data_IF_584931221780
#
_entry.id   IF_584931221780
#
_cell.length_a   1.000
_cell.length_b   1.000
_cell.length_c   1.000
_cell.angle_alpha   90.00
_cell.angle_beta   90.00
_cell.angle_gamma   90.00
#
_symmetry.space_group_name_H-M   'P 1'
#
loop_
_entity.id
_entity.type
_entity.pdbx_description
1 polymer ?
#
# COMPACT_ATOMS: atom_id res chain seq x y z
N UNK A 1 20.56 -16.08 -79.23
CA UNK A 1 20.11 -16.15 -78.22
C UNK A 1 19.03 -15.95 -77.32
N UNK A 2 18.03 -16.53 -77.05
CA UNK A 2 16.90 -16.71 -76.32
C UNK A 2 16.49 -15.67 -75.61
N UNK A 3 15.71 -14.69 -74.93
CA UNK A 3 14.81 -14.01 -74.26
C UNK A 3 14.43 -15.34 -72.94
N UNK A 4 14.50 -14.85 -71.74
CA UNK A 4 13.55 -15.05 -70.68
C UNK A 4 13.83 -14.32 -69.75
N UNK A 5 12.74 -13.09 -69.53
CA UNK A 5 11.82 -12.35 -68.39
C UNK A 5 11.17 -13.57 -67.68
N UNK A 6 11.54 -13.16 -66.60
CA UNK A 6 10.80 -13.78 -65.50
C UNK A 6 10.04 -12.74 -64.26
N UNK A 7 9.10 -12.68 -64.53
CA UNK A 7 8.06 -11.53 -63.59
C UNK A 7 7.61 -12.53 -63.09
N UNK A 8 7.92 -12.45 -60.92
CA UNK A 8 7.60 -13.43 -60.50
C UNK A 8 6.37 -12.36 -60.24
N UNK A 9 4.67 -12.74 -60.16
CA UNK A 9 4.20 -12.23 -59.44
C UNK A 9 3.83 -12.65 -58.01
N UNK A 10 3.76 -11.74 -56.81
CA UNK A 10 3.43 -12.35 -55.52
C UNK A 10 2.09 -12.35 -55.65
N UNK A 11 1.17 -13.09 -55.05
CA UNK A 11 -0.11 -12.98 -54.84
C UNK A 11 -0.69 -12.50 -53.12
N UNK A 12 -1.38 -11.30 -53.18
CA UNK A 12 -1.86 -10.77 -51.96
C UNK A 12 -2.58 -11.54 -51.55
N UNK A 13 -2.49 -13.05 -50.83
CA UNK A 13 -3.93 -13.37 -50.43
C UNK A 13 -4.15 -12.41 -49.02
N UNK A 14 -5.65 -11.89 -49.47
CA UNK A 14 -6.44 -11.33 -48.52
C UNK A 14 -7.39 -12.42 -47.54
N UNK A 15 -6.92 -12.48 -46.00
CA UNK A 15 -7.31 -13.59 -45.16
C UNK A 15 -8.98 -12.81 -45.12
N UNK A 16 -9.68 -13.46 -45.31
CA UNK A 16 -11.13 -12.73 -45.11
C UNK A 16 -10.76 -12.83 -43.47
N UNK A 17 -10.94 -11.46 -42.60
CA UNK A 17 -11.37 -11.70 -41.25
C UNK A 17 -13.14 -12.04 -41.38
N UNK A 18 -13.60 -13.40 -40.76
CA UNK A 18 -14.89 -13.79 -40.80
C UNK A 18 -15.63 -12.14 -39.21
N UNK A 19 -16.68 -11.81 -40.40
CA UNK A 19 -16.99 -10.95 -38.81
C UNK A 19 -17.81 -11.91 -38.36
N UNK A 20 -17.69 -11.86 -37.05
CA UNK A 20 -18.83 -12.67 -36.33
C UNK A 20 -20.48 -12.35 -36.99
N UNK A 21 -21.37 -12.87 -36.51
CA UNK A 21 -22.35 -12.75 -37.19
C UNK A 21 -23.32 -11.45 -36.06
N UNK A 22 -23.79 -10.16 -36.42
CA UNK A 22 -23.93 -9.33 -35.60
C UNK A 22 -25.12 -10.00 -34.78
N UNK A 23 -25.73 -10.38 -34.56
CA UNK A 23 -27.16 -11.53 -34.25
C UNK A 23 -26.24 -11.97 -33.11
N UNK A 24 -24.79 -12.80 -32.61
CA UNK A 24 -24.66 -13.70 -32.12
C UNK A 24 -23.93 -12.67 -31.15
N UNK A 25 -23.00 -11.35 -31.48
CA UNK A 25 -22.88 -10.36 -30.52
C UNK A 25 -23.76 -9.90 -29.99
N UNK A 26 -24.95 -9.51 -30.16
CA UNK A 26 -26.28 -8.82 -29.69
C UNK A 26 -26.62 -9.98 -28.45
N UNK A 27 -26.90 -11.23 -28.84
CA UNK A 27 -27.21 -12.25 -27.86
C UNK A 27 -26.39 -12.23 -27.13
N UNK A 28 -25.00 -12.46 -26.88
CA UNK A 28 -23.96 -12.25 -25.87
C UNK A 28 -24.03 -10.85 -25.40
N UNK A 29 -24.30 -9.86 -25.73
CA UNK A 29 -24.07 -8.43 -24.98
C UNK A 29 -25.83 -8.47 -23.76
N UNK A 30 -26.33 -9.36 -24.29
CA UNK A 30 -28.03 -9.28 -23.72
C UNK A 30 -27.39 -9.90 -22.45
N UNK A 31 -26.44 -11.21 -22.70
CA UNK A 31 -26.22 -12.10 -21.94
C UNK A 31 -25.44 -11.60 -20.39
N UNK A 32 -24.80 -10.47 -20.93
CA UNK A 32 -23.12 -10.01 -20.34
C UNK A 32 -24.01 -8.03 -19.79
N UNK A 33 -25.10 -8.13 -20.19
CA UNK A 33 -25.33 -6.70 -19.49
C UNK A 33 -25.47 -5.94 -18.00
N UNK A 34 -25.38 -7.24 -17.44
CA UNK A 34 -25.07 -6.82 -15.96
C UNK A 34 -23.80 -6.81 -15.62
N UNK A 35 -23.14 -7.30 -16.32
CA UNK A 35 -21.59 -7.05 -15.92
C UNK A 35 -21.21 -5.90 -16.63
N UNK A 36 -21.43 -5.63 -17.69
CA UNK A 36 -21.20 -4.68 -18.60
C UNK A 36 -21.80 -3.11 -17.54
N UNK A 37 -22.87 -3.11 -17.26
CA UNK A 37 -22.93 -2.03 -15.97
C UNK A 37 -22.29 -2.36 -14.72
N UNK A 38 -21.83 -3.45 -14.11
CA UNK A 38 -20.89 -3.14 -13.15
C UNK A 38 -19.79 -2.22 -13.67
N UNK A 39 -19.11 -2.86 -14.73
CA UNK A 39 -17.72 -2.02 -14.64
C UNK A 39 -18.02 -0.68 -15.33
N UNK A 40 -18.94 -0.25 -15.92
CA UNK A 40 -19.60 0.98 -16.07
C UNK A 40 -20.15 2.08 -14.95
N UNK A 41 -20.92 1.33 -14.05
CA UNK A 41 -21.30 2.20 -12.68
C UNK A 41 -21.30 1.59 -11.59
N UNK A 42 -21.21 0.53 -11.12
CA UNK A 42 -21.47 -0.62 -10.05
C UNK A 42 -20.13 -1.00 -9.66
N UNK A 43 -18.85 -1.01 -10.05
CA UNK A 43 -17.71 -1.37 -9.98
C UNK A 43 -17.40 -0.53 -8.28
N UNK A 44 -16.98 -1.00 -7.30
CA UNK A 44 -16.69 0.16 -6.04
C UNK A 44 -14.97 0.09 -5.58
N UNK A 45 -14.01 -0.70 -6.02
CA UNK A 45 -13.09 -1.10 -5.86
C UNK A 45 -12.84 -2.02 -4.38
N UNK A 46 -13.81 -2.88 -4.10
CA UNK A 46 -13.92 -3.41 -3.02
C UNK A 46 -12.40 -4.41 -3.07
N UNK A 47 -11.83 -5.37 -4.16
CA UNK A 47 -11.11 -5.90 -3.83
C UNK A 47 -9.86 -4.93 -4.15
N UNK A 48 -9.34 -3.89 -4.45
CA UNK A 48 -8.10 -3.28 -4.45
C UNK A 48 -8.25 -3.49 -2.63
N UNK A 49 -8.86 -3.16 -1.73
CA UNK A 49 -8.60 -2.92 -0.12
C UNK A 49 -8.73 -4.14 0.65
N UNK A 50 -9.14 -5.27 -0.03
CA UNK A 50 -9.26 -6.73 0.65
C UNK A 50 -8.38 -7.63 0.95
N UNK A 51 -9.00 -8.87 1.87
CA UNK A 51 -8.32 -9.67 1.76
C UNK A 51 -6.46 -9.39 2.39
N UNK A 52 -5.27 -9.34 2.04
CA UNK A 52 -3.99 -9.65 1.78
C UNK A 52 -3.88 -7.66 1.92
N UNK A 53 -5.25 -6.83 1.39
CA UNK A 53 -4.73 -5.39 1.24
C UNK A 53 -5.40 -4.65 2.44
N UNK A 54 -5.87 -5.38 3.06
CA UNK A 54 -6.79 -4.66 3.96
C UNK A 54 -6.05 -4.65 5.31
N UNK A 55 -4.98 -3.74 5.14
CA UNK A 55 -4.12 -2.74 6.17
C UNK A 55 -4.52 -2.60 7.51
N UNK A 56 -4.63 -3.21 8.35
CA UNK A 56 -5.11 -2.91 9.71
C UNK A 56 -4.14 -2.23 10.78
N UNK A 57 -4.84 -0.66 10.82
CA UNK A 57 -4.13 -0.09 11.65
C UNK A 57 -3.67 -0.54 13.12
N UNK A 58 -2.51 -0.39 13.17
CA UNK A 58 -1.74 -0.92 14.35
C UNK A 58 -2.03 -0.12 15.86
N UNK A 59 -2.43 -0.91 17.32
CA UNK A 59 -2.95 -0.17 18.24
C UNK A 59 -1.26 0.47 18.75
N UNK A 60 -1.97 2.03 18.75
CA UNK A 60 -0.38 2.40 19.52
C UNK A 60 -0.92 2.94 20.98
N UNK A 61 0.13 2.65 22.06
CA UNK A 61 -0.50 2.93 23.08
C UNK A 61 0.44 4.49 23.21
N UNK A 62 0.03 5.44 24.93
CA UNK A 62 0.36 7.06 24.29
C UNK A 62 2.00 6.98 24.90
N UNK A 63 2.56 5.80 25.24
CA UNK A 63 4.09 5.87 25.61
C UNK A 63 4.49 4.26 25.48
N UNK A 64 5.82 3.98 25.35
CA UNK A 64 6.09 2.84 25.82
C UNK A 64 7.30 3.03 26.97
N UNK A 65 7.46 1.94 27.86
CA UNK A 65 8.98 2.25 29.26
C UNK A 65 9.30 1.26 28.89
N UNK A 66 9.75 0.33 28.46
CA UNK A 66 10.52 -0.39 28.38
C UNK A 66 10.32 -1.08 26.68
N UNK A 67 11.76 -1.55 26.29
CA UNK A 67 12.19 -1.89 25.21
C UNK A 67 11.40 -3.03 24.52
N UNK A 68 11.01 -4.00 25.25
CA UNK A 68 10.08 -4.79 24.54
C UNK A 68 8.67 -3.96 24.17
N UNK A 69 8.23 -3.24 24.85
CA UNK A 69 7.17 -2.62 24.38
C UNK A 69 7.30 -1.55 23.18
N UNK A 70 8.31 -1.11 23.27
CA UNK A 70 9.17 -0.54 22.12
C UNK A 70 9.02 -1.23 20.92
N UNK A 71 9.41 -2.32 21.17
CA UNK A 71 10.15 -3.06 20.01
C UNK A 71 8.61 -4.03 19.59
N UNK A 72 8.00 -3.97 19.97
CA UNK A 72 6.62 -4.62 19.46
C UNK A 72 5.53 -3.37 19.06
N UNK A 73 5.46 -2.52 19.26
CA UNK A 73 5.17 -1.36 18.59
C UNK A 73 6.09 -1.13 17.11
N UNK A 74 6.95 -1.20 17.13
CA UNK A 74 7.99 -0.79 16.31
C UNK A 74 7.71 -2.32 14.76
N UNK A 75 7.58 -3.26 15.46
CA UNK A 75 7.45 -3.88 14.65
C UNK A 75 5.93 -4.29 14.38
N UNK A 76 4.54 -4.21 15.03
CA UNK A 76 3.69 -3.46 14.06
C UNK A 76 3.60 -2.54 13.19
N UNK A 77 4.17 -1.34 13.58
CA UNK A 77 3.80 -0.20 12.42
C UNK A 77 4.57 -0.67 11.19
N UNK A 78 5.88 -1.64 11.31
CA UNK A 78 6.83 -2.03 10.11
C UNK A 78 5.66 -3.00 9.17
N UNK A 79 5.06 -4.06 10.01
CA UNK A 79 3.94 -4.95 9.44
C UNK A 79 3.10 -4.07 8.63
N UNK A 80 2.83 -3.11 9.34
CA UNK A 80 1.46 -2.49 8.69
C UNK A 80 1.82 -1.39 7.24
N UNK A 81 3.34 -1.12 7.55
CA UNK A 81 3.90 -0.11 5.66
C UNK A 81 3.73 -1.29 5.30
N UNK A 82 4.57 -2.28 5.43
CA UNK A 82 4.64 -3.64 4.56
C UNK A 82 3.34 -3.77 3.52
N UNK A 83 2.12 -3.93 4.64
CA UNK A 83 0.52 -4.36 3.73
C UNK A 83 0.32 -3.23 2.96
N UNK A 84 0.54 -1.75 3.16
CA UNK A 84 0.28 -0.79 2.91
C UNK A 84 1.25 -0.14 1.42
N UNK A 85 2.43 -1.17 1.67
CA UNK A 85 3.00 -0.55 0.25
C UNK A 85 2.65 -1.77 -0.98
N UNK A 86 2.19 -3.00 0.03
CA UNK A 86 1.50 -4.01 -1.09
C UNK A 86 0.09 -3.79 -1.48
N UNK A 87 -0.67 -2.69 -0.98
CA UNK A 87 -1.84 -2.12 -1.10
C UNK A 87 -1.66 -1.49 -2.48
N UNK A 88 -0.49 -0.60 -2.36
CA UNK A 88 -0.21 0.83 -2.93
C UNK A 88 0.21 0.04 -5.00
N UNK A 89 1.16 -1.37 -4.19
CA UNK A 89 1.12 -1.71 -5.54
C UNK A 89 -0.16 -2.25 -6.24
N UNK A 90 -0.60 -2.49 -5.69
CA UNK A 90 -1.92 -3.37 -6.57
C UNK A 90 -2.24 -2.23 -6.68
N UNK A 91 -3.07 -1.07 -5.91
CA UNK A 91 -3.42 0.17 -6.80
C UNK A 91 -2.63 0.33 -8.22
N UNK A 92 -1.61 0.33 -7.96
CA UNK A 92 -0.64 0.32 -9.08
C UNK A 92 -0.82 -0.51 -10.53
N UNK A 93 -0.81 -1.65 -10.03
CA UNK A 93 -1.36 -2.72 -11.31
C UNK A 93 -2.39 -2.95 -12.17
N UNK A 94 -3.45 -2.19 -11.14
CA UNK A 94 -5.10 -2.28 -11.48
C UNK A 94 -4.88 -0.98 -12.65
N UNK A 95 -3.56 -0.04 -12.42
CA UNK A 95 -4.06 1.16 -13.76
C UNK A 95 -2.62 0.62 -14.95
N UNK A 96 -3.47 1.02 -15.92
CA UNK A 96 -4.55 2.46 -16.45
C UNK A 96 -5.65 1.62 -15.94
N UNK A 97 -6.98 2.55 -15.95
CA UNK A 97 -7.96 2.30 -15.86
C UNK A 97 -8.75 1.42 -17.21
N UNK A 98 -9.26 0.66 -16.87
CA UNK A 98 -10.13 -0.52 -18.20
C UNK A 98 -9.27 -1.97 -18.42
N UNK A 99 -8.07 -1.86 -17.23
CA UNK A 99 -6.99 -2.92 -17.50
C UNK A 99 -8.06 -3.97 -17.04
N UNK A 100 -8.49 -3.81 -15.35
CA UNK A 100 -9.25 -4.89 -14.60
C UNK A 100 -10.36 -5.64 -15.57
N UNK A 101 -11.17 -4.97 -16.28
CA UNK A 101 -11.96 -5.17 -17.32
C UNK A 101 -11.99 -6.45 -17.90
N UNK A 102 -12.57 -7.59 -17.91
CA UNK A 102 -12.37 -9.21 -17.97
C UNK A 102 -12.18 -8.94 -19.60
N UNK A 103 -11.44 -9.38 -20.84
CA UNK A 103 -11.38 -9.52 -21.89
C UNK A 103 -12.55 -9.66 -22.89
N UNK A 104 -13.16 -10.43 -22.54
CA UNK A 104 -14.54 -11.25 -23.09
C UNK A 104 -15.18 -10.25 -22.81
N UNK A 105 -15.77 -9.51 -21.59
CA UNK A 105 -16.43 -8.44 -21.59
C UNK A 105 -16.30 -6.74 -22.41
N UNK A 106 -14.78 -6.71 -21.96
CA UNK A 106 -14.51 -5.83 -22.97
C UNK A 106 -14.56 -6.02 -24.44
N UNK A 107 -14.68 -7.00 -25.22
CA UNK A 107 -14.83 -7.05 -26.48
C UNK A 107 -16.23 -6.88 -27.10
N UNK A 108 -17.17 -6.88 -25.82
CA UNK A 108 -18.77 -6.99 -26.22
C UNK A 108 -19.20 -5.20 -25.77
N UNK A 109 -18.42 -4.59 -25.02
CA UNK A 109 -18.66 -3.36 -24.74
C UNK A 109 -18.47 -2.13 -26.39
N UNK A 110 -19.40 -1.12 -25.74
CA UNK A 110 -19.42 -0.30 -27.11
C UNK A 110 -18.10 0.77 -26.90
N UNK A 111 -17.59 1.40 -27.34
CA UNK A 111 -16.91 2.64 -27.14
C UNK A 111 -17.43 3.53 -26.44
N UNK A 112 -18.46 3.51 -26.06
CA UNK A 112 -18.74 4.96 -25.52
C UNK A 112 -18.93 4.59 -23.86
N UNK A 113 -19.29 2.68 -23.84
CA UNK A 113 -19.38 2.28 -22.66
C UNK A 113 -18.02 1.99 -22.10
N UNK A 114 -17.45 1.61 -22.77
CA UNK A 114 -15.80 1.15 -22.82
C UNK A 114 -15.13 2.43 -21.87
N UNK A 115 -15.26 3.96 -22.71
CA UNK A 115 -14.75 5.33 -22.35
C UNK A 115 -15.55 5.68 -21.01
N UNK A 116 -17.01 4.82 -20.78
CA UNK A 116 -17.65 5.24 -19.25
C UNK A 116 -17.04 4.30 -18.33
N UNK A 117 -16.80 3.28 -18.46
CA UNK A 117 -16.31 1.86 -17.68
C UNK A 117 -14.46 2.87 -17.53
N UNK A 118 -14.08 3.45 -18.14
CA UNK A 118 -12.33 4.32 -17.70
C UNK A 118 -12.80 5.49 -16.87
N UNK A 119 -13.91 5.97 -17.28
CA UNK A 119 -14.17 7.25 -15.97
C UNK A 119 -14.69 6.79 -14.83
N UNK A 120 -15.88 6.20 -14.91
CA UNK A 120 -15.86 5.36 -13.36
C UNK A 120 -14.87 4.56 -12.91
N UNK A 121 -14.09 3.67 -13.39
CA UNK A 121 -13.17 3.13 -12.53
C UNK A 121 -11.74 4.16 -11.79
N UNK A 122 -11.36 5.57 -13.12
CA UNK A 122 -10.29 6.55 -12.63
C UNK A 122 -10.91 7.25 -11.45
N UNK A 123 -11.95 6.98 -11.08
CA UNK A 123 -12.56 7.54 -10.01
C UNK A 123 -12.93 6.85 -9.13
N UNK A 124 -13.46 5.29 -8.89
CA UNK A 124 -12.96 4.44 -8.32
C UNK A 124 -11.53 4.51 -7.68
N UNK A 125 -10.80 4.73 -8.40
CA UNK A 125 -8.83 4.42 -8.13
C UNK A 125 -8.71 5.10 -7.84
N UNK A 126 -9.36 6.97 -7.96
CA UNK A 126 -8.72 8.26 -7.33
C UNK A 126 -9.37 8.03 -5.75
N UNK A 127 -10.48 7.69 -5.93
CA UNK A 127 -11.52 7.75 -4.39
C UNK A 127 -10.47 7.10 -3.36
N UNK A 128 -10.27 5.62 -3.69
CA UNK A 128 -9.69 4.50 -3.24
C UNK A 128 -8.03 5.01 -2.51
N UNK A 129 -7.49 5.57 -3.49
CA UNK A 129 -6.01 5.72 -3.09
C UNK A 129 -6.11 7.43 -2.20
N UNK A 130 -7.35 8.14 -1.96
CA UNK A 130 -7.22 8.90 -1.21
C UNK A 130 -7.55 8.39 0.10
N UNK A 131 -8.28 7.68 -0.08
CA UNK A 131 -9.06 7.09 1.58
C UNK A 131 -7.68 6.36 2.10
N UNK A 132 -7.00 5.84 1.65
CA UNK A 132 -5.78 4.58 2.03
C UNK A 132 -4.72 5.64 2.26
N UNK A 133 -4.63 7.09 1.28
CA UNK A 133 -3.41 8.27 2.13
C UNK A 133 -3.90 8.38 2.96
N UNK A 134 -4.99 9.38 3.14
CA UNK A 134 -5.57 9.58 4.35
C UNK A 134 -5.97 8.83 5.56
N UNK A 135 -5.70 7.29 5.42
CA UNK A 135 -5.88 6.73 6.52
C UNK A 135 -4.23 6.48 7.12
N UNK A 136 -3.70 6.54 6.28
CA UNK A 136 -2.10 6.23 6.12
C UNK A 136 -1.43 7.19 7.26
N UNK A 137 -1.99 8.70 6.59
CA UNK A 137 -1.38 10.26 7.51
C UNK A 137 -2.14 9.93 8.74
N UNK A 138 -2.76 9.45 9.25
CA UNK A 138 -3.36 9.42 10.70
C UNK A 138 -3.09 8.74 11.17
N UNK A 139 -2.54 6.95 11.02
CA UNK A 139 -1.83 6.25 11.72
C UNK A 139 -0.19 6.70 11.48
N UNK A 140 0.48 7.66 10.51
CA UNK A 140 1.62 8.18 10.75
C UNK A 140 1.96 8.82 11.76
N UNK A 141 0.95 10.00 12.05
CA UNK A 141 0.47 10.97 12.97
C UNK A 141 0.58 10.28 14.34
N UNK A 142 -0.13 9.68 14.61
CA UNK A 142 -0.39 8.58 15.51
C UNK A 142 1.14 7.61 16.29
N UNK A 143 1.60 7.54 15.34
CA UNK A 143 3.01 6.42 15.28
C UNK A 143 4.05 7.94 15.91
N UNK A 144 4.20 8.92 15.05
CA UNK A 144 5.03 10.26 15.16
C UNK A 144 4.62 10.85 17.16
N UNK A 145 3.39 10.76 17.27
CA UNK A 145 3.19 11.73 18.14
C UNK A 145 3.75 10.11 19.72
N UNK A 146 3.29 8.88 19.30
CA UNK A 146 4.19 7.64 20.11
C UNK A 146 5.25 8.30 20.25
N UNK A 147 6.43 8.02 19.21
CA UNK A 147 7.49 7.95 19.09
C UNK A 147 7.53 9.12 20.05
N UNK A 148 7.90 10.24 19.62
CA UNK A 148 7.82 11.74 20.50
C UNK A 148 8.09 11.28 22.37
N UNK A 149 6.52 10.70 22.54
CA UNK A 149 6.40 10.75 23.60
C UNK A 149 7.69 9.49 24.94
N UNK A 150 7.35 8.52 23.85
CA UNK A 150 8.37 7.29 24.25
C UNK A 150 9.84 8.57 24.36
N UNK A 151 10.64 8.58 23.62
CA UNK A 151 11.95 9.28 23.48
C UNK A 151 12.14 10.14 24.70
N UNK A 152 10.97 11.04 24.59
CA UNK A 152 11.08 11.96 26.16
C UNK A 152 10.73 11.17 27.52
N UNK A 153 10.37 10.45 27.58
CA UNK A 153 10.39 9.23 28.10
C UNK A 153 11.75 8.56 29.31
N UNK A 154 12.27 7.68 27.66
CA UNK A 154 13.98 7.30 27.72
C UNK A 154 14.90 8.23 28.68
N UNK A 155 14.86 9.30 27.83
CA UNK A 155 15.44 10.05 28.04
C UNK A 155 15.70 10.84 29.72
N UNK A 156 14.08 10.90 30.37
CA UNK A 156 14.27 11.36 31.25
C UNK A 156 14.26 10.11 32.33
N UNK A 157 14.24 9.03 31.94
CA UNK A 157 14.62 7.69 33.02
C UNK A 157 16.18 7.58 32.86
N UNK A 158 17.02 7.94 31.84
CA UNK A 158 18.06 7.25 31.53
C UNK A 158 18.84 8.95 32.71
N UNK A 159 18.25 10.29 32.83
CA UNK A 159 19.41 11.38 33.15
C UNK A 159 18.66 10.67 34.89
N UNK A 160 17.71 10.67 35.23
CA UNK A 160 17.08 9.86 36.52
C UNK A 160 18.06 8.74 37.31
N UNK A 161 18.83 7.86 36.13
CA UNK A 161 19.12 6.80 37.02
C UNK A 161 20.77 7.50 36.85
N UNK A 162 21.65 8.18 35.63
CA UNK A 162 23.08 8.95 36.08
C UNK A 162 23.00 9.95 37.13
N UNK A 163 21.44 10.23 37.41
CA UNK A 163 22.00 11.49 38.54
C UNK A 163 22.18 10.88 40.48
N UNK A 164 21.15 9.57 40.17
CA UNK A 164 20.94 8.50 41.30
C UNK A 164 22.65 7.80 41.61
N UNK A 165 23.47 7.43 40.28
CA UNK A 165 24.50 6.60 40.64
C UNK A 165 25.30 7.83 41.03
N UNK A 166 25.49 9.11 40.61
CA UNK A 166 26.32 10.06 41.09
C UNK A 166 25.91 10.22 42.59
N UNK A 167 24.91 10.44 42.92
CA UNK A 167 24.52 10.52 44.23
C UNK A 167 24.98 9.09 45.03
N UNK A 168 24.60 8.29 44.60
CA UNK A 168 25.48 6.93 45.53
C UNK A 168 27.40 6.91 45.63
N UNK A 169 27.37 7.28 44.52
CA UNK A 169 28.89 8.00 44.29
C UNK A 169 29.77 8.58 45.07
N UNK A 170 28.91 9.85 45.22
CA UNK A 170 29.45 10.91 46.14
C UNK A 170 28.94 10.14 47.72
N UNK A 171 28.20 9.61 48.34
CA UNK A 171 27.64 9.21 49.28
C UNK A 171 29.13 8.03 49.90
N UNK A 172 29.53 7.27 48.49
CA UNK A 172 30.27 6.38 49.21
C UNK A 172 31.31 6.92 49.28
N UNK A 173 32.30 7.95 48.58
CA UNK A 173 33.39 8.45 48.97
C UNK A 173 33.23 9.49 49.70
N UNK A 174 32.31 9.68 50.19
CA UNK A 174 31.82 10.55 51.63
C UNK A 174 32.15 9.69 52.50
N UNK A 175 31.68 8.43 53.08
CA UNK A 175 31.69 7.53 53.46
C UNK A 175 33.32 6.78 54.09
N UNK A 176 33.85 6.34 52.50
CA UNK A 176 35.67 6.17 52.96
C UNK A 176 36.41 7.59 53.29
N UNK A 177 36.45 8.71 53.15
CA UNK A 177 36.99 9.52 53.77
C UNK A 177 36.56 10.26 55.20
N UNK A 178 35.22 9.65 55.81
CA UNK A 178 34.39 9.83 57.07
C UNK A 178 35.65 8.77 57.49
N UNK A 179 36.27 7.62 57.10
CA UNK A 179 36.44 6.73 57.84
C UNK A 179 38.34 6.21 58.02
N UNK A 180 38.55 7.99 57.07
CA UNK A 180 40.33 7.74 57.77
C UNK A 180 40.79 7.85 59.25
N UNK A 181 41.54 6.74 59.70
CA UNK A 181 42.24 7.16 60.71
C UNK A 181 43.11 8.77 61.12
N UNK A 182 42.67 9.31 62.36
CA UNK A 182 43.28 10.07 62.35
C UNK A 182 44.65 9.93 62.66
N UNK A 183 45.61 10.62 61.39
CA UNK A 183 47.17 10.89 61.20
C UNK A 183 47.76 11.13 62.60
N UNK A 184 48.34 10.67 63.76
CA UNK A 184 49.07 10.45 64.98
C UNK A 184 50.15 10.81 64.09
N UNK A 185 50.72 12.35 64.63
CA UNK A 185 52.04 13.12 64.83
C UNK A 185 52.46 12.63 65.73
#
# INVERSE_FOLDING_TARGET
>A
MRKYFFVLAMAVGAVAMADEPADAKKSAREQHAAEIEYWTSKYDGADLSSGQFNCKAPSLPTMSRNNRAIKTVETSVANWKECYNGFVSNLNDAMPPGKRIPAEIAKLMTAAEMEQAKAHLNEVYARVGAEASASADKTMAAYEKWSKSTEAYVRQSNSQSEDEEHKMDLMRDNAQRGAAPPVRN
#
